data_IF_852623941567
#
_entry.id   IF_852623941567
#
_cell.length_a   1.000
_cell.length_b   1.000
_cell.length_c   1.000
_cell.angle_alpha   90.00
_cell.angle_beta   90.00
_cell.angle_gamma   90.00
#
_symmetry.space_group_name_H-M   'P 1'
#
loop_
_entity.id
_entity.type
_entity.pdbx_description
1 polymer ?
#
# COMPACT_ATOMS: atom_id res chain seq x y z
N UNK A 1 -12.93 12.67 -19.19
CA UNK A 1 -11.55 12.71 -20.00
C UNK A 1 -11.08 11.42 -20.92
N UNK A 2 -10.49 11.80 -21.73
CA UNK A 2 -10.04 10.93 -23.21
C UNK A 2 -8.60 9.76 -22.18
N UNK A 3 -8.62 8.98 -23.18
CA UNK A 3 -7.92 7.68 -22.62
C UNK A 3 -6.83 8.21 -22.87
N UNK A 4 -6.16 9.04 -23.61
CA UNK A 4 -4.61 9.20 -23.99
C UNK A 4 -4.70 10.40 -23.30
N UNK A 5 -5.75 10.98 -22.60
CA UNK A 5 -5.00 12.04 -20.94
C UNK A 5 -4.64 10.97 -19.94
N UNK A 6 -5.52 10.52 -19.33
CA UNK A 6 -5.39 9.22 -18.44
C UNK A 6 -4.18 8.41 -18.51
N UNK A 7 -4.09 7.90 -20.15
CA UNK A 7 -2.86 6.89 -19.85
C UNK A 7 -1.45 8.24 -19.42
N UNK A 8 -1.63 9.15 -20.26
CA UNK A 8 -0.68 10.63 -20.08
C UNK A 8 -0.22 10.66 -18.58
N UNK A 9 -1.26 10.84 -17.94
CA UNK A 9 -0.85 11.75 -16.52
C UNK A 9 -0.73 10.16 -15.75
N UNK A 10 -0.68 9.18 -16.27
CA UNK A 10 -0.65 7.83 -15.41
C UNK A 10 0.58 7.60 -15.34
N UNK A 11 1.78 7.39 -16.83
CA UNK A 11 2.96 7.28 -16.99
C UNK A 11 3.51 8.38 -16.37
N UNK A 12 3.34 9.70 -16.20
CA UNK A 12 4.25 10.96 -15.33
C UNK A 12 4.16 10.44 -13.96
N UNK A 13 3.09 10.10 -13.44
CA UNK A 13 2.55 9.85 -11.75
C UNK A 13 3.81 8.19 -11.71
N UNK A 14 3.42 7.31 -12.41
CA UNK A 14 5.02 5.84 -13.09
C UNK A 14 6.11 6.46 -12.39
N UNK A 15 6.34 7.66 -13.89
CA UNK A 15 7.86 7.76 -13.47
C UNK A 15 8.06 8.50 -12.35
N UNK A 16 7.77 9.57 -11.88
CA UNK A 16 7.43 10.46 -10.68
C UNK A 16 7.89 9.42 -9.32
N UNK A 17 7.23 8.22 -9.15
CA UNK A 17 7.38 7.30 -7.65
C UNK A 17 8.61 6.20 -8.16
N UNK A 18 8.80 5.89 -9.15
CA UNK A 18 9.72 5.41 -9.51
C UNK A 18 11.34 5.90 -9.02
N UNK A 19 11.11 7.71 -9.46
CA UNK A 19 12.35 8.35 -9.49
C UNK A 19 12.49 8.77 -7.56
N UNK A 20 10.90 8.76 -7.09
CA UNK A 20 11.12 8.82 -5.22
C UNK A 20 11.32 7.84 -4.38
N UNK A 21 11.29 6.61 -5.70
CA UNK A 21 11.89 5.31 -4.56
C UNK A 21 13.53 5.14 -4.70
N UNK A 22 14.29 5.38 -6.18
CA UNK A 22 15.39 5.76 -6.23
C UNK A 22 16.46 6.78 -5.66
N UNK A 23 15.56 7.90 -4.93
CA UNK A 23 15.90 8.77 -4.11
C UNK A 23 16.39 8.82 -2.84
N UNK A 24 15.21 7.70 -2.35
CA UNK A 24 15.06 6.99 -1.24
C UNK A 24 16.10 6.14 -0.99
N UNK A 25 16.68 5.49 -2.14
CA UNK A 25 17.88 4.35 -1.95
C UNK A 25 17.08 2.87 -1.28
N UNK A 26 15.84 2.39 -1.92
CA UNK A 26 15.28 1.40 -1.69
C UNK A 26 14.68 0.90 -3.05
N UNK A 27 15.40 -0.57 -2.92
CA UNK A 27 15.67 -1.26 -3.98
C UNK A 27 14.15 -1.99 -4.40
N UNK A 28 13.69 -1.53 -5.90
CA UNK A 28 12.62 -1.74 -6.59
C UNK A 28 12.79 -2.56 -7.72
N UNK A 29 11.42 -3.17 -8.08
CA UNK A 29 11.35 -4.17 -8.95
C UNK A 29 9.97 -3.37 -9.64
N UNK A 30 10.36 -3.81 -11.01
CA UNK A 30 9.01 -2.95 -11.89
C UNK A 30 8.64 -3.52 -13.27
N UNK A 31 7.25 -3.49 -13.29
CA UNK A 31 6.90 -3.10 -14.74
C UNK A 31 6.31 -2.25 -15.54
N UNK A 32 6.93 -1.59 -16.31
CA UNK A 32 6.25 -0.61 -16.64
C UNK A 32 5.09 -0.61 -17.44
N UNK A 33 4.93 -1.78 -17.90
CA UNK A 33 3.74 -2.16 -19.03
C UNK A 33 2.61 -2.31 -18.55
N UNK A 34 2.64 -2.34 -16.61
CA UNK A 34 1.46 -2.56 -16.61
C UNK A 34 1.37 -1.41 -15.27
N UNK A 35 2.49 -0.64 -14.94
CA UNK A 35 2.71 0.77 -14.14
C UNK A 35 2.49 0.06 -12.83
N UNK A 36 3.04 -0.69 -12.54
CA UNK A 36 3.70 -1.60 -11.23
C UNK A 36 5.01 -1.98 -10.40
N UNK A 37 5.09 -1.26 -9.53
CA UNK A 37 6.55 -2.23 -9.02
C UNK A 37 6.26 -1.95 -7.45
N UNK A 38 7.42 -2.86 -7.05
CA UNK A 38 7.52 -3.47 -5.53
C UNK A 38 8.55 -3.31 -4.94
N UNK A 39 8.61 -2.33 -3.63
CA UNK A 39 10.16 -2.38 -3.04
C UNK A 39 10.34 -2.53 -1.52
N UNK A 40 10.86 -2.70 -1.23
CA UNK A 40 11.30 -3.18 0.47
C UNK A 40 11.46 -1.87 1.80
N UNK A 41 11.01 -1.95 2.57
CA UNK A 41 11.20 -0.84 3.40
C UNK A 41 11.57 -1.54 4.82
N UNK A 42 12.34 -1.32 5.37
CA UNK A 42 12.66 -1.69 7.15
C UNK A 42 12.40 -0.64 8.03
N UNK A 43 11.31 -1.21 8.52
CA UNK A 43 10.38 -1.16 10.01
C UNK A 43 11.54 -1.20 11.43
N UNK A 44 10.83 -0.48 12.86
CA UNK A 44 11.34 -0.85 13.63
C UNK A 44 11.38 -2.84 13.92
N UNK A 45 10.11 -3.28 14.17
CA UNK A 45 9.66 -4.18 14.18
C UNK A 45 9.75 -5.36 13.09
N UNK A 46 9.75 -5.33 11.64
CA UNK A 46 9.87 -5.97 10.54
C UNK A 46 10.28 -5.25 9.74
N UNK A 47 10.79 -5.78 8.75
CA UNK A 47 10.66 -5.57 7.22
C UNK A 47 9.33 -6.12 6.00
N UNK A 48 8.76 -4.69 5.58
CA UNK A 48 7.98 -5.00 4.81
C UNK A 48 8.24 -4.80 3.41
N UNK A 49 7.36 -5.75 2.74
CA UNK A 49 7.44 -4.96 0.61
C UNK A 49 5.95 -4.52 0.87
N UNK A 50 6.15 -3.51 -0.05
CA UNK A 50 4.95 -2.70 -0.70
C UNK A 50 4.62 -3.29 -2.08
N UNK A 51 3.67 -3.22 -2.59
CA UNK A 51 3.53 -3.42 -3.85
C UNK A 51 2.55 -2.23 -4.51
N UNK A 52 2.82 -1.33 -5.57
CA UNK A 52 2.49 -0.32 -5.66
C UNK A 52 1.47 -0.17 -7.27
N UNK A 53 0.35 -0.17 -7.47
CA UNK A 53 -0.04 0.13 -8.81
C UNK A 53 -0.81 1.51 -9.27
N UNK A 54 -0.44 2.22 -10.34
CA UNK A 54 -0.97 2.99 -10.77
C UNK A 54 -2.10 3.00 -11.68
N UNK A 55 -3.01 2.69 -11.54
CA UNK A 55 -4.39 2.58 -12.09
C UNK A 55 -5.26 4.03 -13.12
N UNK A 56 -4.79 3.55 -14.42
CA UNK A 56 -4.87 4.78 -15.49
C UNK A 56 -6.31 4.99 -15.41
N UNK A 57 -7.60 4.22 -15.66
CA UNK A 57 -8.29 3.87 -15.99
C UNK A 57 -9.13 4.79 -14.44
N UNK A 58 -8.91 4.33 -13.23
CA UNK A 58 -9.41 5.12 -12.02
C UNK A 58 -8.77 6.23 -12.04
N UNK A 59 -7.57 6.57 -12.10
CA UNK A 59 -6.46 7.36 -11.81
C UNK A 59 -6.40 7.53 -10.09
N UNK A 60 -5.82 6.69 -9.62
CA UNK A 60 -5.33 6.10 -8.76
C UNK A 60 -4.42 5.46 -8.44
N UNK A 61 -2.91 6.30 -7.59
CA UNK A 61 -1.99 4.80 -7.12
C UNK A 61 -2.92 3.96 -5.79
N UNK A 62 -2.67 2.77 -5.64
CA UNK A 62 -2.53 1.59 -4.88
C UNK A 62 -1.76 1.31 -4.45
N UNK A 63 -1.42 1.42 -2.92
CA UNK A 63 -0.37 0.73 -2.20
C UNK A 63 -1.02 -0.41 -1.22
N UNK A 64 -0.55 -1.40 -1.38
CA UNK A 64 -0.60 -2.57 -0.49
C UNK A 64 0.64 -2.95 0.40
N UNK A 65 0.49 -3.69 1.42
CA UNK A 65 1.53 -4.49 2.04
C UNK A 65 0.90 -5.57 2.64
N UNK A 66 1.24 -6.97 2.36
CA UNK A 66 0.66 -8.00 3.27
C UNK A 66 1.31 -8.23 4.14
N UNK A 67 0.65 -8.73 5.45
CA UNK A 67 1.22 -9.00 6.57
C UNK A 67 1.98 -10.04 6.53
N UNK A 68 3.03 -10.11 7.24
CA UNK A 68 3.64 -12.03 7.33
C UNK A 68 3.17 -13.20 7.98
N UNK A 69 1.82 -12.48 8.34
CA UNK A 69 1.04 -14.01 8.95
C UNK A 69 -0.52 -13.56 8.64
N UNK A 70 -0.88 -15.17 8.94
CA UNK A 70 -2.45 -14.86 8.37
C UNK A 70 -3.11 -15.38 9.77
N UNK A 71 -4.14 -15.44 10.24
CA UNK A 71 -5.64 -16.13 11.44
C UNK A 71 -5.42 -17.41 10.98
N UNK A 72 -5.45 -18.21 11.94
CA UNK A 72 -6.43 -19.43 11.42
C UNK A 72 -7.54 -19.70 11.37
N UNK A 73 -8.45 -20.91 10.85
CA UNK A 73 -9.85 -21.11 10.62
C UNK A 73 -10.54 -20.76 12.07
N UNK A 74 -10.04 -21.16 12.99
CA UNK A 74 -10.71 -21.06 14.50
C UNK A 74 -10.18 -19.59 14.82
N UNK A 75 -9.61 -18.67 14.29
CA UNK A 75 -9.74 -17.41 14.95
C UNK A 75 -10.29 -16.59 13.76
N UNK A 76 -10.91 -16.79 13.17
CA UNK A 76 -11.21 -15.78 11.87
C UNK A 76 -12.32 -14.55 12.59
N UNK A 77 -13.37 -14.81 13.31
CA UNK A 77 -13.95 -13.83 14.39
C UNK A 77 -13.21 -12.65 14.66
N UNK A 78 -11.91 -13.42 15.36
CA UNK A 78 -11.37 -12.83 16.17
C UNK A 78 -10.30 -11.58 15.31
N UNK A 79 -9.91 -12.19 14.15
CA UNK A 79 -9.31 -11.43 13.30
C UNK A 79 -9.70 -10.48 12.38
N UNK A 80 -10.96 -10.74 12.39
CA UNK A 80 -12.18 -9.65 11.80
C UNK A 80 -12.18 -8.22 12.64
N UNK A 81 -12.57 -8.98 13.98
CA UNK A 81 -12.75 -7.68 15.38
C UNK A 81 -11.29 -7.30 15.30
N UNK A 82 -10.23 -7.09 15.19
CA UNK A 82 -8.57 -6.88 15.46
C UNK A 82 -8.46 -6.28 14.66
N UNK A 83 -9.29 -6.59 13.13
CA UNK A 83 -8.73 -5.63 11.98
C UNK A 83 -9.87 -4.53 12.14
N UNK A 84 -10.65 -4.46 12.33
CA UNK A 84 -11.35 -3.26 12.81
C UNK A 84 -11.45 -2.50 14.04
N UNK A 85 -10.73 -3.00 14.81
CA UNK A 85 -10.27 -2.27 16.25
C UNK A 85 -9.28 -1.12 15.33
N UNK A 86 -8.27 -1.75 14.64
CA UNK A 86 -7.22 -1.65 13.83
C UNK A 86 -7.37 -0.02 13.14
N UNK A 87 -8.49 -0.56 12.30
CA UNK A 87 -8.76 0.34 11.30
C UNK A 87 -9.53 1.51 12.10
N UNK A 88 -10.11 1.55 12.68
CA UNK A 88 -10.88 2.52 13.40
C UNK A 88 -9.72 3.81 14.55
N UNK A 89 -8.37 2.89 14.68
CA UNK A 89 -7.69 3.96 15.08
C UNK A 89 -6.47 5.11 14.01
N UNK A 90 -6.93 3.76 12.89
CA UNK A 90 -5.98 4.47 11.90
C UNK A 90 -6.98 6.02 11.05
N UNK A 91 -6.03 7.55 11.02
CA UNK A 91 -6.84 8.54 10.22
C UNK A 91 -7.22 7.86 8.67
N UNK A 92 -6.05 6.96 7.70
CA UNK A 92 -5.79 6.96 6.56
C UNK A 92 -5.39 5.70 6.41
N UNK A 93 -6.02 4.52 5.24
CA UNK A 93 -5.55 3.61 4.79
C UNK A 93 -6.49 2.34 5.80
N UNK A 94 -6.50 1.65 5.27
CA UNK A 94 -6.65 0.39 6.28
C UNK A 94 -6.72 -1.25 6.07
N UNK A 95 -6.91 -1.90 7.04
CA UNK A 95 -6.36 -3.04 7.02
C UNK A 95 -7.56 -4.50 6.49
N UNK A 96 -7.35 -4.73 5.53
CA UNK A 96 -8.33 -5.64 4.53
C UNK A 96 -8.54 -6.63 5.40
N UNK A 97 -9.40 -7.48 5.75
CA UNK A 97 -9.60 -8.83 6.29
C UNK A 97 -9.91 -9.90 5.01
N UNK A 98 -9.12 -10.78 4.93
CA UNK A 98 -9.51 -11.99 3.91
C UNK A 98 -10.30 -12.97 5.03
N UNK A 99 -11.59 -13.15 5.37
CA UNK A 99 -12.57 -14.23 6.16
C UNK A 99 -12.61 -15.40 5.86
N UNK A 100 -12.22 -16.10 3.98
CA UNK A 100 -12.09 -16.88 3.52
C UNK A 100 -10.80 -17.51 4.41
N UNK A 101 -9.34 -16.77 4.09
CA UNK A 101 -8.37 -17.29 4.11
C UNK A 101 -7.38 -17.11 5.35
N UNK A 102 -8.02 -15.82 6.23
CA UNK A 102 -7.19 -14.98 7.43
C UNK A 102 -6.20 -14.43 7.05
N UNK A 103 -5.88 -14.01 5.71
CA UNK A 103 -4.69 -13.08 5.43
C UNK A 103 -5.17 -11.41 5.87
N UNK A 104 -4.27 -10.73 5.90
CA UNK A 104 -4.20 -9.18 6.34
C UNK A 104 -3.61 -8.56 5.39
N UNK A 105 -4.33 -7.54 4.54
CA UNK A 105 -3.61 -6.38 3.57
C UNK A 105 -3.96 -5.11 4.05
N UNK A 106 -2.59 -4.39 4.40
CA UNK A 106 -2.75 -2.78 4.70
C UNK A 106 -2.67 -2.23 3.23
N UNK A 107 -3.78 -1.65 2.83
CA UNK A 107 -4.18 -0.75 1.87
C UNK A 107 -4.22 0.56 1.88
N UNK A 108 -3.47 0.86 0.77
CA UNK A 108 -4.30 3.15 0.95
C UNK A 108 -3.60 3.38 -0.61
N UNK A 109 -4.65 4.34 -1.15
CA UNK A 109 -4.85 4.71 -2.06
C UNK A 109 -4.97 6.36 -1.92
N UNK A 110 -4.73 7.00 -3.25
CA UNK A 110 -4.36 8.10 -3.32
C UNK A 110 -4.67 8.59 -4.76
N UNK A 111 -5.78 9.68 -4.91
CA UNK A 111 -5.92 10.35 -6.23
C UNK A 111 -5.46 10.88 -6.90
N UNK A 112 -4.62 10.97 -8.08
CA UNK A 112 -4.27 11.85 -9.07
C UNK A 112 -5.28 12.47 -10.13
N UNK A 113 -6.69 12.35 -9.70
CA UNK A 113 -7.58 12.77 -11.05
C UNK A 113 -7.17 14.13 -11.32
N UNK A 114 -7.06 14.30 -12.92
CA UNK A 114 -6.99 15.03 -13.60
C UNK A 114 -5.26 15.64 -13.14
N UNK A 115 -4.56 15.36 -12.71
CA UNK A 115 -3.43 15.58 -11.77
C UNK A 115 -2.30 14.69 -12.18
N UNK A 116 -0.97 14.54 -11.23
CA UNK A 116 -0.33 13.67 -10.85
C UNK A 116 0.07 13.96 -9.69
N UNK A 117 0.45 12.50 -9.00
CA UNK A 117 1.31 12.63 -7.11
C UNK A 117 2.41 13.49 -7.57
N UNK A 118 2.65 13.89 -6.65
CA UNK A 118 4.14 14.26 -6.32
C UNK A 118 5.13 13.49 -5.93
N UNK A 119 6.28 13.68 -5.68
CA UNK A 119 7.06 12.75 -5.13
C UNK A 119 7.26 12.72 -3.41
N UNK A 120 6.80 14.00 -2.77
CA UNK A 120 6.38 14.13 -1.40
C UNK A 120 5.30 14.00 -0.87
N UNK A 121 4.01 14.19 -1.59
CA UNK A 121 3.04 13.01 -1.75
C UNK A 121 3.26 11.30 -1.40
N UNK A 122 3.97 10.81 -2.40
CA UNK A 122 4.45 9.64 -2.50
C UNK A 122 4.68 9.09 -1.21
N UNK A 123 6.02 10.02 -1.10
CA UNK A 123 6.85 9.42 0.47
C UNK A 123 6.18 9.57 1.30
N UNK A 124 5.50 10.71 1.53
CA UNK A 124 4.36 10.49 2.59
C UNK A 124 3.39 8.95 3.01
N UNK A 125 2.99 9.12 1.88
CA UNK A 125 2.41 7.99 1.87
C UNK A 125 2.60 6.36 2.26
N UNK A 126 4.41 5.81 1.81
CA UNK A 126 4.41 5.41 2.49
C UNK A 126 5.35 5.01 3.97
N UNK A 127 5.61 6.08 3.86
CA UNK A 127 5.90 6.91 5.10
C UNK A 127 4.66 6.59 6.27
N UNK A 128 3.67 6.92 6.19
CA UNK A 128 2.37 6.47 6.76
C UNK A 128 2.28 5.00 6.87
N UNK A 129 1.78 4.48 5.58
CA UNK A 129 2.14 2.88 5.25
C UNK A 129 2.92 2.08 6.02
N UNK A 130 4.31 2.80 6.05
CA UNK A 130 5.41 1.94 7.18
C UNK A 130 4.80 1.80 8.56
N UNK A 131 4.43 2.70 8.79
CA UNK A 131 4.11 3.32 10.34
C UNK A 131 3.25 1.97 10.62
N UNK A 132 1.66 2.36 9.73
CA UNK A 132 1.01 1.48 10.27
C UNK A 132 0.59 0.27 10.14
N UNK A 133 1.68 -0.49 9.36
CA UNK A 133 1.92 -1.62 9.09
C UNK A 133 3.09 -1.97 10.55
N UNK A 134 4.07 -1.64 10.84
CA UNK A 134 5.36 -1.48 11.33
C UNK A 134 4.66 -1.57 13.15
N UNK A 135 3.34 -0.71 13.27
CA UNK A 135 2.91 -0.34 14.64
C UNK A 135 2.34 -1.61 14.83
N UNK A 136 1.06 -1.88 13.71
CA UNK A 136 0.13 -2.81 14.19
C UNK A 136 0.33 -4.21 14.04
N UNK A 137 1.32 -4.54 13.03
CA UNK A 137 1.78 -6.13 12.91
C UNK A 137 1.40 -6.68 14.38
N UNK A 138 2.70 -6.60 15.11
CA UNK A 138 2.93 -6.99 16.69
C UNK A 138 1.54 -7.55 17.51
N UNK A 139 0.65 -6.36 17.69
CA UNK A 139 -0.66 -6.19 17.94
C UNK A 139 -1.67 -7.10 17.54
N UNK A 140 -1.63 -7.31 16.15
CA UNK A 140 -2.32 -8.16 14.98
C UNK A 140 -1.96 -9.90 15.36
N UNK A 141 -1.05 -9.69 15.12
CA UNK A 141 -0.42 -11.23 15.58
C UNK A 141 -0.89 -11.68 17.04
N UNK A 142 -0.62 -11.18 17.96
CA UNK A 142 -0.84 -11.40 19.38
C UNK A 142 -2.82 -12.15 19.65
N UNK A 143 -3.35 -11.40 18.64
CA UNK A 143 -4.88 -12.03 19.25
C UNK A 143 -4.98 -12.89 18.75
#
# INVERSE_FOLDING_TARGET
MAYELKTALAKQTYRTLLSAIEANDWVCSHNDAQLALNFGVHGNDLDMEFYVLVDAERQIVRLISRLPFKFPGNKIYEGALATGIANYALVDGNFDFDITRGDVIFRMTTSFLSSVVSKDAFINLVNYAAWAVDRFNDKLFMV
#
